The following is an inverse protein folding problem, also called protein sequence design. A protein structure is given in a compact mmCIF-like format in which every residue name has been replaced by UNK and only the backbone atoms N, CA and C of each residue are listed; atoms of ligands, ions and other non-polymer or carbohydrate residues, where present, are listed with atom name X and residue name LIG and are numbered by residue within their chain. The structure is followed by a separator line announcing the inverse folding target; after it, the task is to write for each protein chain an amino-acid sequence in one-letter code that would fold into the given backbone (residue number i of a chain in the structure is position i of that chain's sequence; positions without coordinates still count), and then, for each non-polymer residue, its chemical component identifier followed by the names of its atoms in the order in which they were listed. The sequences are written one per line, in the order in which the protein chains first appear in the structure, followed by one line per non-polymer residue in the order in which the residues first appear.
data_IF_987575965239
#
_entry.id   IF_987575965239
#
_cell.length_a   1.000
_cell.length_b   1.000
_cell.length_c   1.000
_cell.angle_alpha   90.00
_cell.angle_beta   90.00
_cell.angle_gamma   90.00
#
_symmetry.space_group_name_H-M   'P 1'
#
loop_
_entity.id
_entity.type
_entity.pdbx_description
1 polymer ?
#
# COMPACT_ATOMS: atom_id res chain seq x y z
N UNK A 1 -21.25 -9.98 -53.42
CA UNK A 1 -20.51 -10.39 -54.38
C UNK A 1 -19.97 -11.67 -54.41
N UNK A 2 -20.06 -12.34 -55.29
CA UNK A 2 -19.46 -13.87 -55.58
C UNK A 2 -17.97 -13.43 -55.68
N UNK A 3 -17.11 -14.02 -55.29
CA UNK A 3 -16.11 -15.02 -55.77
C UNK A 3 -15.67 -16.14 -55.08
N UNK A 4 -16.15 -17.50 -54.73
CA UNK A 4 -14.92 -18.28 -54.35
C UNK A 4 -14.00 -18.69 -54.64
N UNK A 5 -13.08 -19.02 -53.78
CA UNK A 5 -11.64 -19.46 -54.21
C UNK A 5 -11.18 -20.61 -53.27
N UNK A 6 -12.03 -21.93 -54.47
CA UNK A 6 -11.57 -23.41 -54.01
C UNK A 6 -10.46 -23.85 -53.51
N UNK A 7 -10.20 -24.28 -52.79
CA UNK A 7 -8.59 -25.34 -52.51
C UNK A 7 -8.95 -26.53 -53.00
N UNK A 8 -7.92 -27.06 -53.78
CA UNK A 8 -7.65 -28.67 -53.96
C UNK A 8 -6.77 -28.88 -52.71
N UNK A 9 -7.54 -30.12 -52.51
CA UNK A 9 -7.16 -31.19 -51.45
C UNK A 9 -6.05 -31.85 -52.04
N UNK A 10 -4.86 -32.09 -50.98
CA UNK A 10 -4.10 -32.88 -50.89
C UNK A 10 -4.17 -34.32 -51.25
N UNK A 11 -3.66 -34.95 -52.34
CA UNK A 11 -3.49 -36.62 -52.46
C UNK A 11 -2.85 -36.99 -52.74
N UNK A 12 -1.31 -37.39 -51.84
CA UNK A 12 -0.42 -38.76 -52.30
C UNK A 12 0.07 -38.67 -53.66
N UNK A 13 1.03 -38.64 -54.37
CA UNK A 13 1.71 -39.80 -54.93
C UNK A 13 3.24 -39.44 -54.85
N UNK A 14 3.94 -40.39 -54.72
CA UNK A 14 5.55 -40.79 -54.02
C UNK A 14 6.27 -40.25 -55.21
N UNK A 15 6.97 -39.64 -54.60
CA UNK A 15 8.49 -38.83 -55.67
C UNK A 15 9.55 -38.64 -54.61
N UNK A 16 10.62 -39.52 -54.61
CA UNK A 16 11.53 -39.97 -54.07
C UNK A 16 12.50 -38.74 -53.86
N UNK A 17 13.07 -38.60 -52.74
CA UNK A 17 14.70 -37.44 -52.58
C UNK A 17 15.44 -37.40 -53.77
N UNK A 18 15.32 -36.77 -54.12
CA UNK A 18 16.52 -35.94 -54.90
C UNK A 18 17.01 -34.63 -54.26
N UNK A 19 17.66 -34.41 -53.23
CA UNK A 19 18.59 -33.07 -53.14
C UNK A 19 19.49 -33.00 -53.89
N UNK A 20 19.10 -31.78 -54.05
CA UNK A 20 20.06 -31.07 -55.03
C UNK A 20 19.78 -29.05 -54.51
N UNK A 21 19.78 -28.73 -52.98
CA UNK A 21 20.65 -27.29 -53.39
C UNK A 21 20.87 -26.67 -54.36
N UNK A 22 19.66 -25.22 -54.10
CA UNK A 22 20.31 -23.87 -54.92
C UNK A 22 21.31 -23.83 -53.95
N UNK A 23 21.92 -22.41 -54.61
CA UNK A 23 21.30 -21.22 -54.26
C UNK A 23 21.84 -20.66 -55.47
N UNK A 24 20.61 -19.15 -56.22
CA UNK A 24 20.65 -18.21 -56.78
C UNK A 24 21.37 -17.22 -55.82
N UNK A 25 22.28 -16.35 -55.98
CA UNK A 25 23.06 -14.91 -55.40
C UNK A 25 23.63 -14.04 -56.54
N UNK A 26 23.08 -13.23 -57.22
CA UNK A 26 23.82 -12.55 -58.27
C UNK A 26 24.53 -11.32 -57.09
N UNK A 27 25.47 -11.24 -57.52
CA UNK A 27 26.12 -9.79 -57.01
C UNK A 27 25.73 -8.60 -58.18
N UNK A 28 25.50 -8.01 -58.01
CA UNK A 28 25.52 -6.67 -59.03
C UNK A 28 27.22 -5.90 -58.62
N UNK A 29 28.31 -6.03 -58.83
CA UNK A 29 29.38 -4.76 -59.27
C UNK A 29 29.60 -4.58 -60.54
N UNK A 30 29.75 -3.46 -60.77
CA UNK A 30 31.04 -2.86 -61.95
C UNK A 30 32.23 -3.34 -61.85
N UNK A 31 33.14 -3.83 -62.78
CA UNK A 31 34.52 -3.59 -63.08
C UNK A 31 34.80 -3.77 -64.49
N UNK A 32 34.62 -3.03 -65.29
CA UNK A 32 34.95 -3.59 -67.01
C UNK A 32 36.41 -3.00 -66.79
N UNK A 33 37.44 -4.28 -67.41
CA UNK A 33 38.63 -3.85 -68.46
C UNK A 33 38.63 -4.31 -69.53
N UNK A 34 39.00 -2.75 -70.14
CA UNK A 34 38.85 -3.09 -71.98
C UNK A 34 39.89 -4.05 -71.98
N UNK A 35 39.17 -5.04 -72.94
CA UNK A 35 39.91 -6.40 -73.51
C UNK A 35 39.66 -5.50 -75.09
N UNK A 36 41.03 -5.42 -75.39
CA UNK A 36 41.26 -5.02 -76.89
C UNK A 36 40.99 -5.98 -77.94
N UNK A 37 40.26 -6.13 -78.71
CA UNK A 37 39.76 -6.80 -80.05
C UNK A 37 41.55 -7.39 -80.78
N UNK A 38 41.38 -8.34 -80.05
CA UNK A 38 42.41 -8.91 -81.03
C UNK A 38 41.81 -9.90 -82.49
N UNK A 39 42.60 -9.46 -83.42
CA UNK A 39 42.56 -9.68 -84.86
C UNK A 39 42.38 -11.18 -85.04
N UNK A 40 40.82 -11.34 -85.93
CA UNK A 40 40.39 -12.53 -86.69
C UNK A 40 41.11 -13.46 -87.26
N UNK A 41 41.28 -14.26 -86.91
CA UNK A 41 41.56 -15.48 -88.48
C UNK A 41 41.48 -15.44 -89.75
N UNK A 42 42.30 -14.98 -90.88
CA UNK A 42 42.48 -14.62 -92.01
C UNK A 42 41.48 -16.12 -92.99
N UNK A 43 40.82 -16.01 -93.89
CA UNK A 43 39.46 -16.20 -94.22
C UNK A 43 39.50 -17.91 -94.50
N UNK A 44 39.00 -18.79 -94.15
CA UNK A 44 38.91 -20.11 -94.20
C UNK A 44 37.27 -19.96 -95.85
N UNK A 45 37.88 -20.70 -96.98
CA UNK A 45 37.04 -20.30 -98.18
C UNK A 45 35.37 -20.83 -97.32
N UNK A 46 34.70 -20.00 -97.12
CA UNK A 46 32.91 -20.28 -97.19
C UNK A 46 32.38 -21.02 -97.81
N UNK A 47 32.22 -22.40 -98.23
CA UNK A 47 30.80 -22.67 -99.14
C UNK A 47 29.63 -22.31 -98.63
N UNK A 48 29.45 -21.33 -99.87
CA UNK A 48 28.20 -20.37 -99.78
C UNK A 48 27.01 -21.18 -99.33
N UNK A 49 26.44 -21.59 -98.39
CA UNK A 49 24.95 -21.95 -98.55
C UNK A 49 24.18 -20.71 -99.17
N UNK A 50 23.44 -21.01 -100.06
CA UNK A 50 22.75 -20.40 -100.94
C UNK A 50 21.72 -19.93 -100.00
N UNK A 51 21.59 -18.15 -99.68
CA UNK A 51 20.55 -17.73 -99.47
C UNK A 51 19.24 -17.69 -100.03
N UNK A 52 18.15 -18.36 -99.55
CA UNK A 52 16.86 -18.05 -100.19
C UNK A 52 16.72 -19.20 -101.24
N UNK A 53 16.11 -20.18 -100.73
CA UNK A 53 14.62 -20.51 -101.00
C UNK A 53 13.73 -20.71 -100.24
N UNK A 54 13.08 -19.40 -99.82
CA UNK A 54 11.99 -19.22 -99.26
C UNK A 54 10.81 -19.62 -100.37
N UNK A 55 10.30 -20.47 -100.54
CA UNK A 55 8.85 -20.67 -101.39
C UNK A 55 7.92 -19.92 -100.68
N UNK A 56 7.21 -18.51 -101.17
CA UNK A 56 6.01 -18.50 -100.71
C UNK A 56 5.14 -18.88 -99.51
N UNK A 57 4.66 -18.40 -98.75
CA UNK A 57 3.30 -18.33 -97.91
C UNK A 57 2.12 -19.14 -97.92
N UNK A 58 2.31 -20.56 -98.78
CA UNK A 58 1.13 -21.24 -98.41
C UNK A 58 1.69 -23.22 -98.11
N UNK A 59 2.85 -22.94 -97.94
CA UNK A 59 3.05 -24.49 -97.54
C UNK A 59 2.38 -25.19 -96.34
N UNK A 60 1.91 -23.82 -95.24
CA UNK A 60 0.75 -24.31 -94.57
C UNK A 60 -0.47 -25.24 -94.55
N UNK A 61 -0.44 -25.96 -95.51
CA UNK A 61 -1.39 -26.69 -96.05
C UNK A 61 -0.90 -27.77 -96.52
N UNK A 62 -0.15 -28.06 -96.99
CA UNK A 62 1.02 -29.75 -97.17
C UNK A 62 1.09 -30.43 -95.86
N UNK A 63 -0.14 -31.50 -95.30
CA UNK A 63 0.14 -32.05 -94.67
C UNK A 63 1.61 -33.00 -95.13
N UNK A 64 2.58 -32.57 -94.92
CA UNK A 64 3.47 -33.42 -95.05
C UNK A 64 3.72 -35.23 -94.55
N UNK A 65 3.42 -36.19 -94.82
CA UNK A 65 3.40 -37.33 -95.07
C UNK A 65 4.67 -37.75 -93.56
N UNK A 66 3.73 -38.23 -92.74
CA UNK A 66 4.96 -38.45 -91.19
C UNK A 66 5.89 -39.62 -91.68
N UNK A 67 6.84 -39.59 -91.27
CA UNK A 67 8.49 -40.47 -91.50
C UNK A 67 8.22 -42.01 -91.31
N UNK A 68 6.87 -42.49 -90.90
CA UNK A 68 6.18 -44.07 -90.82
C UNK A 68 5.25 -43.67 -92.44
N UNK A 69 4.75 -42.64 -92.77
CA UNK A 69 4.00 -42.95 -94.24
C UNK A 69 4.88 -43.22 -95.36
N UNK A 70 6.01 -41.63 -95.07
CA UNK A 70 7.30 -41.87 -96.40
C UNK A 70 8.09 -43.20 -96.48
N UNK A 71 7.72 -44.03 -95.50
CA UNK A 71 8.63 -45.51 -95.22
C UNK A 71 7.31 -46.02 -95.71
N UNK A 72 6.41 -46.05 -95.72
CA UNK A 72 5.59 -47.42 -95.97
C UNK A 72 5.16 -47.25 -97.39
N UNK A 73 5.08 -45.45 -97.89
CA UNK A 73 4.93 -45.54 -99.60
C UNK A 73 6.45 -45.95 -100.38
N UNK A 74 7.55 -45.73 -99.91
CA UNK A 74 8.96 -46.24 -100.13
C UNK A 74 9.10 -47.43 -100.03
N UNK A 75 8.36 -48.01 -99.66
CA UNK A 75 8.52 -49.74 -99.20
C UNK A 75 7.46 -50.52 -100.20
N UNK A 76 6.50 -50.01 -99.95
CA UNK A 76 5.90 -50.03 -101.69
C UNK A 76 6.19 -49.86 -102.77
N UNK A 77 7.10 -49.09 -103.04
CA UNK A 77 7.77 -48.57 -104.20
C UNK A 77 8.81 -49.75 -104.19
N UNK A 78 9.94 -50.04 -103.77
CA UNK A 78 10.50 -50.50 -103.56
C UNK A 78 10.38 -52.04 -104.06
N UNK A 79 9.11 -52.55 -103.66
CA UNK A 79 8.78 -53.92 -103.76
C UNK A 79 8.41 -53.76 -105.47
N UNK A 80 7.54 -52.69 -106.21
CA UNK A 80 7.27 -52.44 -107.15
C UNK A 80 8.86 -52.74 -107.81
N UNK A 81 9.49 -52.15 -108.02
CA UNK A 81 10.69 -51.66 -108.62
C UNK A 81 11.54 -53.06 -108.72
N UNK A 82 11.56 -54.04 -107.36
CA UNK A 82 12.12 -55.62 -107.59
C UNK A 82 11.55 -56.14 -108.54
N UNK A 83 11.19 -55.78 -109.32
CA UNK A 83 10.49 -56.58 -110.75
C UNK A 83 11.27 -55.82 -111.80
N UNK A 84 12.70 -54.82 -111.64
CA UNK A 84 13.15 -54.50 -112.96
C UNK A 84 14.28 -55.39 -113.28
N UNK A 85 14.34 -55.83 -114.31
CA UNK A 85 15.53 -57.03 -114.60
C UNK A 85 16.52 -56.57 -114.33
N UNK A 86 17.18 -55.11 -114.69
CA UNK A 86 18.62 -54.25 -114.59
C UNK A 86 19.08 -54.14 -112.92
N UNK A 87 19.82 -54.87 -112.50
CA UNK A 87 20.98 -55.01 -111.27
C UNK A 87 21.13 -53.64 -111.10
N UNK A 88 21.79 -52.48 -111.64
CA UNK A 88 21.87 -51.36 -111.19
C UNK A 88 21.04 -49.94 -111.09
N UNK A 89 19.99 -50.48 -111.66
CA UNK A 89 19.22 -49.26 -111.27
C UNK A 89 18.01 -49.69 -110.11
N UNK A 90 17.96 -51.28 -109.65
CA UNK A 90 17.84 -51.36 -108.64
C UNK A 90 18.68 -51.00 -107.43
N UNK A 91 20.23 -50.68 -107.11
CA UNK A 91 21.11 -49.94 -106.48
C UNK A 91 20.75 -48.75 -106.72
N UNK A 92 20.49 -47.88 -108.04
CA UNK A 92 20.46 -46.70 -107.66
C UNK A 92 19.57 -45.86 -106.73
N UNK A 93 17.79 -46.65 -107.39
CA UNK A 93 16.58 -46.36 -106.67
C UNK A 93 17.17 -47.08 -104.71
N UNK A 94 17.34 -47.93 -104.48
CA UNK A 94 17.20 -48.34 -103.38
C UNK A 94 18.18 -47.12 -102.91
N UNK A 95 19.21 -46.53 -103.40
CA UNK A 95 20.30 -45.37 -102.74
C UNK A 95 19.72 -44.18 -102.80
N UNK A 96 19.01 -44.19 -103.29
CA UNK A 96 17.75 -43.01 -103.79
C UNK A 96 16.50 -43.03 -102.25
N UNK A 97 16.32 -43.76 -102.05
CA UNK A 97 15.22 -44.03 -100.85
C UNK A 97 15.46 -44.14 -99.55
N UNK A 98 17.26 -44.95 -100.03
CA UNK A 98 17.86 -44.48 -98.24
C UNK A 98 18.37 -43.12 -98.59
N UNK A 99 18.94 -42.39 -99.16
CA UNK A 99 19.13 -40.95 -98.71
C UNK A 99 17.65 -40.17 -98.94
N UNK A 100 16.52 -39.99 -99.50
CA UNK A 100 15.15 -39.55 -98.91
C UNK A 100 14.90 -40.43 -97.33
N UNK A 101 15.07 -41.53 -97.19
CA UNK A 101 14.70 -41.86 -95.78
C UNK A 101 15.80 -41.08 -94.69
N UNK A 102 16.84 -40.64 -94.98
CA UNK A 102 17.80 -40.07 -94.42
C UNK A 102 17.47 -38.33 -94.11
N UNK A 103 17.02 -37.93 -95.17
CA UNK A 103 16.98 -35.91 -95.24
C UNK A 103 15.35 -35.98 -94.84
N UNK A 104 14.74 -37.35 -94.27
CA UNK A 104 13.58 -36.80 -93.71
C UNK A 104 13.72 -37.31 -92.91
N UNK A 105 14.34 -37.84 -92.00
CA UNK A 105 14.25 -38.44 -90.11
C UNK A 105 15.66 -36.70 -89.80
N UNK A 106 16.47 -36.62 -90.73
CA UNK A 106 17.05 -35.26 -90.28
C UNK A 106 16.29 -33.86 -90.10
N UNK A 107 15.26 -33.90 -90.95
CA UNK A 107 14.23 -32.77 -91.01
C UNK A 107 13.34 -32.66 -89.71
N UNK A 108 13.17 -34.18 -89.52
CA UNK A 108 12.00 -34.56 -88.53
C UNK A 108 13.25 -34.15 -86.54
N UNK A 109 14.22 -34.72 -87.03
CA UNK A 109 14.95 -34.05 -85.68
C UNK A 109 14.94 -32.69 -85.58
N UNK A 110 15.47 -31.63 -87.06
CA UNK A 110 15.64 -30.44 -86.60
C UNK A 110 14.93 -29.98 -85.86
N UNK A 111 13.14 -30.30 -86.54
CA UNK A 111 11.95 -29.59 -85.48
C UNK A 111 11.79 -30.06 -84.37
N UNK A 112 12.02 -31.50 -83.97
CA UNK A 112 11.87 -31.89 -82.46
C UNK A 112 12.57 -30.91 -81.42
N UNK A 113 13.85 -30.59 -82.25
CA UNK A 113 15.06 -29.66 -81.27
C UNK A 113 14.60 -28.57 -81.78
N UNK A 114 13.60 -28.00 -82.41
CA UNK A 114 13.49 -26.36 -82.57
C UNK A 114 12.66 -26.12 -81.42
N UNK A 115 11.24 -27.55 -81.60
CA UNK A 115 10.28 -27.25 -80.40
C UNK A 115 10.76 -27.59 -79.01
N UNK A 116 11.42 -28.17 -78.73
CA UNK A 116 12.00 -28.36 -77.80
C UNK A 116 12.81 -27.04 -76.49
N UNK A 117 13.76 -25.99 -77.90
CA UNK A 117 14.40 -25.09 -77.59
C UNK A 117 12.96 -23.64 -77.24
N UNK A 118 11.82 -23.61 -78.27
CA UNK A 118 10.70 -22.88 -78.16
C UNK A 118 10.25 -23.12 -76.83
N UNK A 119 9.62 -24.48 -76.43
CA UNK A 119 9.44 -24.52 -74.87
C UNK A 119 10.50 -23.92 -73.65
N UNK A 120 11.37 -24.58 -73.81
CA UNK A 120 12.77 -24.29 -72.76
C UNK A 120 12.85 -22.54 -72.58
N UNK A 121 12.63 -21.86 -73.64
CA UNK A 121 13.02 -20.52 -73.86
C UNK A 121 11.67 -19.89 -73.36
N UNK A 122 10.63 -20.74 -73.09
CA UNK A 122 8.78 -19.80 -72.85
C UNK A 122 9.44 -20.58 -71.37
N UNK A 123 9.78 -21.45 -70.56
CA UNK A 123 9.94 -21.74 -69.03
C UNK A 123 10.96 -21.16 -68.74
N UNK A 124 11.73 -20.25 -69.01
CA UNK A 124 12.29 -19.07 -68.59
C UNK A 124 12.00 -18.07 -68.73
N UNK A 125 11.02 -17.64 -69.44
CA UNK A 125 10.55 -16.19 -69.71
C UNK A 125 9.49 -16.62 -68.50
N UNK A 126 8.90 -17.08 -68.26
CA UNK A 126 7.55 -17.41 -66.99
C UNK A 126 8.85 -16.85 -65.78
N UNK A 127 9.54 -17.67 -65.62
CA UNK A 127 10.49 -17.76 -64.42
C UNK A 127 11.47 -16.20 -64.00
N UNK A 128 11.43 -15.97 -65.30
CA UNK A 128 12.20 -14.39 -65.04
C UNK A 128 10.56 -13.09 -64.59
N UNK A 129 9.70 -13.72 -65.46
CA UNK A 129 8.01 -13.05 -65.18
C UNK A 129 8.30 -13.14 -63.39
N UNK A 130 7.92 -14.19 -63.09
CA UNK A 130 7.75 -14.29 -61.80
C UNK A 130 8.81 -13.84 -60.78
N UNK A 131 9.88 -13.88 -61.27
CA UNK A 131 11.04 -13.24 -60.40
C UNK A 131 11.15 -11.83 -60.40
N UNK A 132 11.03 -11.22 -61.67
CA UNK A 132 10.46 -9.27 -61.82
C UNK A 132 9.10 -9.19 -60.79
N UNK A 133 8.09 -9.87 -60.75
CA UNK A 133 7.06 -9.87 -60.42
C UNK A 133 7.65 -9.62 -58.28
N UNK A 134 8.13 -11.05 -58.22
CA UNK A 134 8.47 -11.36 -56.62
C UNK A 134 9.95 -10.27 -56.58
N UNK A 135 10.94 -9.65 -57.14
CA UNK A 135 11.39 -7.91 -56.49
C UNK A 135 11.08 -6.99 -56.78
N UNK A 136 9.64 -6.95 -57.49
CA UNK A 136 9.00 -5.72 -57.44
C UNK A 136 8.13 -5.41 -55.89
N UNK A 137 7.55 -6.61 -55.84
CA UNK A 137 6.68 -6.40 -54.43
C UNK A 137 7.76 -6.67 -53.05
N UNK A 138 9.10 -7.33 -53.26
CA UNK A 138 10.41 -7.09 -52.36
C UNK A 138 10.60 -5.49 -51.96
N UNK A 139 10.47 -4.80 -53.03
CA UNK A 139 11.11 -3.59 -53.08
C UNK A 139 10.16 -2.31 -52.63
N UNK A 140 8.44 -2.33 -53.27
CA UNK A 140 7.43 -1.87 -51.97
C UNK A 140 7.77 -2.35 -50.66
N UNK A 141 8.02 -4.11 -50.50
CA UNK A 141 7.40 -3.60 -48.65
C UNK A 141 8.69 -3.21 -48.29
N UNK A 142 10.18 -2.87 -48.45
CA UNK A 142 11.00 -2.97 -48.18
C UNK A 142 11.10 -0.99 -48.25
N UNK A 143 9.94 -0.29 -49.16
CA UNK A 143 9.74 1.07 -49.14
C UNK A 143 9.00 1.07 -47.79
N UNK A 144 8.11 0.27 -47.57
CA UNK A 144 6.99 0.70 -46.77
C UNK A 144 7.67 0.58 -45.24
N UNK A 145 8.70 -0.22 -45.08
CA UNK A 145 9.22 -0.50 -44.12
C UNK A 145 10.10 0.39 -43.45
N UNK A 146 11.04 0.89 -44.32
CA UNK A 146 12.03 1.87 -44.63
C UNK A 146 10.89 3.61 -44.08
N UNK A 147 9.70 3.39 -44.29
CA UNK A 147 8.68 4.42 -43.96
C UNK A 147 8.24 4.39 -42.47
N UNK A 148 8.08 3.29 -42.16
CA UNK A 148 7.58 3.15 -41.02
C UNK A 148 8.77 2.90 -39.64
N UNK A 149 9.90 2.67 -40.41
CA UNK A 149 10.82 2.85 -39.35
C UNK A 149 11.33 4.35 -38.63
N UNK A 150 11.16 5.42 -40.24
CA UNK A 150 10.88 6.97 -39.86
C UNK A 150 9.91 7.47 -38.78
N UNK A 151 8.93 6.67 -38.54
CA UNK A 151 7.43 6.79 -38.02
C UNK A 151 7.68 6.34 -36.63
N UNK A 152 8.33 5.59 -36.60
CA UNK A 152 8.82 4.71 -35.10
C UNK A 152 10.35 5.42 -34.17
N UNK A 153 10.85 6.11 -35.39
CA UNK A 153 12.31 6.94 -35.38
C UNK A 153 11.51 8.40 -34.29
N UNK A 154 10.43 8.89 -34.68
CA UNK A 154 9.83 10.28 -34.66
C UNK A 154 9.28 10.15 -33.43
N UNK A 155 8.60 8.65 -33.30
CA UNK A 155 7.48 8.62 -31.84
C UNK A 155 8.44 8.70 -30.91
N UNK A 156 9.57 7.71 -31.09
CA UNK A 156 10.84 7.27 -29.94
C UNK A 156 11.13 8.92 -29.36
N UNK A 157 11.60 10.11 -30.47
CA UNK A 157 11.95 10.84 -30.37
C UNK A 157 10.78 11.85 -29.37
N UNK A 158 9.46 11.91 -29.53
CA UNK A 158 8.39 12.41 -28.77
C UNK A 158 8.35 11.89 -27.78
N UNK A 159 8.31 10.33 -27.13
CA UNK A 159 8.82 9.76 -26.03
C UNK A 159 9.83 10.51 -24.86
N UNK A 160 11.01 10.08 -25.34
CA UNK A 160 11.92 10.68 -24.66
C UNK A 160 12.24 12.23 -24.39
N UNK A 161 11.54 12.93 -25.02
CA UNK A 161 11.30 14.21 -25.00
C UNK A 161 10.09 15.00 -23.55
N UNK A 162 8.91 13.42 -23.83
CA UNK A 162 8.12 13.60 -22.65
C UNK A 162 8.16 12.97 -21.01
N UNK A 163 9.39 12.02 -21.51
CA UNK A 163 10.04 11.62 -20.27
C UNK A 163 10.90 12.39 -19.47
N UNK A 164 11.63 13.14 -20.23
CA UNK A 164 12.76 14.60 -20.10
C UNK A 164 11.93 15.09 -19.41
N UNK A 165 10.53 15.51 -19.81
CA UNK A 165 9.64 16.62 -18.85
C UNK A 165 9.37 16.06 -17.64
N UNK A 166 8.83 14.82 -17.73
CA UNK A 166 8.60 14.21 -16.74
C UNK A 166 9.58 13.77 -15.49
N UNK A 167 10.53 13.75 -15.60
CA UNK A 167 11.86 13.22 -14.81
C UNK A 167 12.14 14.94 -14.62
N UNK A 168 12.12 16.33 -15.32
CA UNK A 168 11.90 17.29 -14.19
C UNK A 168 10.73 17.74 -13.37
N UNK A 169 9.64 17.27 -13.94
CA UNK A 169 8.82 17.46 -12.82
C UNK A 169 8.93 16.47 -11.84
N UNK A 170 9.06 15.62 -11.78
CA UNK A 170 9.69 14.60 -10.60
C UNK A 170 10.33 15.20 -9.97
N UNK A 171 11.61 15.63 -9.96
CA UNK A 171 12.53 16.21 -9.48
C UNK A 171 12.35 17.90 -8.69
N UNK A 172 11.58 18.76 -9.52
CA UNK A 172 10.77 19.27 -8.70
C UNK A 172 9.78 19.15 -7.58
N UNK A 173 8.76 18.29 -8.00
CA UNK A 173 8.11 17.40 -6.63
C UNK A 173 8.90 17.14 -5.37
N UNK A 174 9.57 16.25 -5.77
CA UNK A 174 10.49 15.96 -4.76
C UNK A 174 11.50 16.95 -4.06
N UNK A 175 11.56 18.21 -4.33
CA UNK A 175 12.20 19.16 -4.02
C UNK A 175 10.80 19.84 -2.57
N UNK A 176 10.04 19.93 -3.42
CA UNK A 176 8.87 20.83 -2.98
C UNK A 176 8.38 19.63 -1.54
N UNK A 177 8.41 18.30 -1.77
CA UNK A 177 8.14 17.57 -0.67
C UNK A 177 9.35 17.51 0.43
N UNK A 178 10.31 17.53 0.50
CA UNK A 178 11.64 18.11 1.19
C UNK A 178 11.52 19.20 2.04
N UNK A 179 11.29 20.14 1.34
CA UNK A 179 10.39 21.51 1.72
C UNK A 179 9.95 21.17 2.81
N UNK A 180 8.73 20.75 2.35
CA UNK A 180 7.21 20.34 3.53
C UNK A 180 7.67 20.02 4.72
N UNK A 181 8.67 18.75 4.88
CA UNK A 181 8.79 17.67 5.60
C UNK A 181 9.11 18.59 7.01
N UNK A 182 10.19 19.47 6.97
CA UNK A 182 10.30 20.32 8.14
C UNK A 182 8.99 21.27 8.57
N UNK A 183 7.94 21.64 7.88
CA UNK A 183 6.89 22.18 8.22
C UNK A 183 5.95 21.30 9.15
N UNK A 184 5.99 20.20 8.23
CA UNK A 184 5.14 18.94 9.22
C UNK A 184 5.65 18.34 10.47
N UNK A 185 6.86 18.55 10.66
CA UNK A 185 7.40 18.29 12.15
C UNK A 185 7.57 18.97 12.76
N UNK A 186 7.76 20.59 12.88
CA UNK A 186 7.05 21.81 13.15
C UNK A 186 5.61 21.80 13.80
N UNK A 187 4.85 21.56 13.08
CA UNK A 187 3.60 21.19 13.58
C UNK A 187 3.12 20.60 14.45
N UNK A 188 3.36 19.69 14.45
CA UNK A 188 3.66 18.64 15.09
C UNK A 188 4.00 18.37 16.79
N UNK A 189 5.50 19.25 16.74
CA UNK A 189 5.77 19.87 17.85
C UNK A 189 5.10 20.69 18.66
N UNK A 190 4.64 21.72 17.63
CA UNK A 190 3.79 23.07 18.12
C UNK A 190 2.22 22.47 18.29
N UNK A 191 1.79 21.13 18.51
CA UNK A 191 0.66 20.77 18.73
C UNK A 191 0.78 19.44 20.05
N UNK A 192 1.92 18.90 19.86
CA UNK A 192 2.27 18.70 21.61
C UNK A 192 2.31 19.69 22.37
N UNK A 193 2.95 20.94 22.04
CA UNK A 193 3.18 22.00 23.14
C UNK A 193 1.87 22.33 23.33
N UNK A 194 1.26 22.39 22.48
CA UNK A 194 -0.30 22.93 22.83
C UNK A 194 -1.06 21.85 23.68
N UNK A 195 -0.89 20.81 23.60
CA UNK A 195 -1.28 19.79 24.58
C UNK A 195 -1.13 19.53 25.99
N UNK A 196 0.32 20.10 26.01
CA UNK A 196 1.03 20.41 27.17
C UNK A 196 0.49 21.83 28.00
N UNK A 197 0.30 22.67 27.23
CA UNK A 197 -0.51 23.88 27.56
C UNK A 197 -1.66 23.77 28.09
N UNK A 198 -2.69 22.84 27.23
CA UNK A 198 -3.66 23.18 27.86
C UNK A 198 -4.06 22.37 29.04
N UNK A 199 -3.18 20.91 29.20
CA UNK A 199 -3.00 20.31 30.37
C UNK A 199 -2.70 21.33 31.64
N UNK A 200 -1.80 22.44 31.36
CA UNK A 200 -1.37 23.11 32.16
C UNK A 200 -2.65 24.10 32.71
N UNK A 201 -2.88 24.17 31.68
CA UNK A 201 -4.41 25.43 31.57
C UNK A 201 -5.46 24.69 33.10
N UNK A 202 -5.43 23.17 32.58
CA UNK A 202 -6.58 22.20 33.47
C UNK A 202 -6.27 22.38 34.45
N UNK A 203 -4.76 22.26 35.07
CA UNK A 203 -4.30 22.60 36.36
C UNK A 203 -4.25 23.89 37.23
N UNK A 204 -4.40 24.64 36.39
CA UNK A 204 -4.05 25.89 36.86
C UNK A 204 -5.67 26.93 37.21
N UNK A 205 -6.69 26.01 36.58
CA UNK A 205 -8.82 25.86 36.61
C UNK A 205 -8.87 24.99 37.90
N UNK A 206 -8.21 23.89 38.12
CA UNK A 206 -8.50 23.04 39.71
C UNK A 206 -7.89 24.10 40.74
N UNK A 207 -6.37 24.40 40.67
CA UNK A 207 -6.23 25.38 41.54
C UNK A 207 -6.78 26.50 41.91
N UNK A 208 -7.57 27.37 41.31
CA UNK A 208 -8.03 28.54 41.30
C UNK A 208 -9.53 28.26 41.73
N UNK A 209 -10.15 26.86 41.37
CA UNK A 209 -11.23 26.44 42.02
C UNK A 209 -11.46 25.98 43.51
N UNK A 210 -9.71 25.49 43.97
CA UNK A 210 -9.87 25.56 45.11
C UNK A 210 -8.70 26.77 46.03
N UNK A 211 -8.22 28.01 45.42
CA UNK A 211 -8.28 29.08 46.16
C UNK A 211 -9.92 29.61 46.45
N UNK A 212 -10.79 29.88 45.73
CA UNK A 212 -11.63 30.04 45.63
C UNK A 212 -12.83 29.39 47.03
N UNK A 213 -12.65 28.58 46.69
CA UNK A 213 -13.01 27.54 48.00
C UNK A 213 -12.48 27.64 49.52
N UNK A 214 -11.47 27.80 49.31
CA UNK A 214 -10.75 28.42 50.87
C UNK A 214 -11.03 30.01 51.11
N UNK A 215 -10.74 30.57 49.98
CA UNK A 215 -11.27 31.86 50.37
C UNK A 215 -12.89 32.30 50.80
N UNK A 216 -13.76 31.43 50.40
CA UNK A 216 -15.20 31.26 50.91
C UNK A 216 -15.10 30.59 52.50
N UNK A 217 -14.27 29.83 52.69
CA UNK A 217 -13.79 29.20 53.86
C UNK A 217 -13.63 29.99 55.14
N UNK A 218 -11.88 30.94 54.68
CA UNK A 218 -11.66 31.69 55.42
C UNK A 218 -12.62 32.94 55.47
N UNK A 219 -13.57 33.61 54.83
CA UNK A 219 -14.59 34.42 55.44
C UNK A 219 -15.40 34.23 56.06
N UNK A 220 -15.57 32.86 55.97
CA UNK A 220 -17.04 32.36 57.49
C UNK A 220 -16.19 31.99 58.31
N UNK A 221 -14.28 31.84 58.33
CA UNK A 221 -14.22 31.36 59.72
C UNK A 221 -13.76 32.84 60.19
N UNK A 222 -13.47 33.83 59.36
CA UNK A 222 -13.82 35.25 60.08
C UNK A 222 -15.14 36.19 60.80
N UNK A 223 -15.80 35.47 59.80
CA UNK A 223 -17.51 36.21 60.09
C UNK A 223 -17.58 35.42 61.72
N UNK A 224 -17.54 34.18 62.26
CA UNK A 224 -17.20 32.95 63.17
C UNK A 224 -16.15 33.73 64.02
N UNK A 225 -15.25 34.08 63.60
CA UNK A 225 -14.68 34.65 64.99
C UNK A 225 -15.16 36.23 65.60
N UNK A 226 -15.41 36.64 64.26
CA UNK A 226 -16.33 38.00 65.14
C UNK A 226 -17.70 37.63 65.82
N UNK A 227 -18.20 36.67 65.47
CA UNK A 227 -19.01 36.38 66.39
C UNK A 227 -18.61 35.93 67.70
N UNK A 228 -17.95 35.02 68.15
CA UNK A 228 -17.10 34.37 68.98
C UNK A 228 -17.02 35.65 69.99
N UNK A 229 -16.28 36.52 69.34
CA UNK A 229 -15.51 37.94 69.98
C UNK A 229 -17.15 38.66 70.77
N UNK A 230 -17.84 38.90 70.20
CA UNK A 230 -19.16 39.44 70.48
C UNK A 230 -19.43 38.86 71.60
N UNK A 231 -19.67 37.31 71.46
CA UNK A 231 -19.99 36.05 73.04
C UNK A 231 -19.28 36.86 73.95
N UNK A 232 -18.12 36.75 73.98
CA UNK A 232 -17.01 36.77 74.74
C UNK A 232 -17.11 38.44 75.38
N UNK A 233 -17.23 39.14 74.60
CA UNK A 233 -17.62 40.52 75.21
C UNK A 233 -18.73 40.11 76.20
N UNK A 234 -19.27 39.72 75.82
CA UNK A 234 -21.12 39.83 76.49
C UNK A 234 -21.07 39.09 77.58
N UNK A 235 -20.15 37.66 77.64
CA UNK A 235 -19.93 36.59 78.89
C UNK A 235 -19.16 37.29 79.78
N UNK A 236 -18.22 38.48 78.94
CA UNK A 236 -17.43 39.26 80.05
C UNK A 236 -18.15 40.47 81.09
N UNK A 237 -19.01 41.35 80.63
CA UNK A 237 -20.02 42.16 80.97
C UNK A 237 -21.04 41.45 82.27
N UNK A 238 -21.24 40.28 81.40
CA UNK A 238 -22.53 39.30 82.47
C UNK A 238 -21.51 39.07 83.92
N UNK A 239 -20.42 38.30 83.57
CA UNK A 239 -19.40 38.03 84.80
C UNK A 239 -18.99 39.23 85.72
N UNK A 240 -18.89 40.55 85.15
CA UNK A 240 -18.90 41.98 85.79
C UNK A 240 -20.07 42.34 86.74
N UNK A 241 -21.62 42.04 85.99
CA UNK A 241 -22.40 42.67 86.22
C UNK A 241 -22.39 41.66 87.95
N UNK A 242 -21.86 39.91 87.76
CA UNK A 242 -22.13 39.02 88.90
C UNK A 242 -21.25 39.33 90.16
N UNK A 243 -19.73 39.92 89.61
CA UNK A 243 -19.16 40.43 90.82
C UNK A 243 -19.54 41.55 90.92
N UNK A 244 -20.01 42.43 90.87
CA UNK A 244 -20.60 43.89 91.76
C UNK A 244 -21.64 43.45 92.50
N UNK A 245 -22.50 42.05 92.07
CA UNK A 245 -23.37 42.23 92.95
C UNK A 245 -22.93 40.68 93.98
N UNK A 246 -22.41 40.17 93.96
CA UNK A 246 -21.58 39.17 94.71
C UNK A 246 -20.53 40.06 95.64
N UNK A 247 -19.98 40.88 95.24
CA UNK A 247 -19.18 42.39 96.10
C UNK A 247 -20.40 42.83 97.25
N UNK A 248 -21.30 43.64 96.29
CA UNK A 248 -22.30 44.02 96.93
C UNK A 248 -23.41 43.54 98.26
N UNK A 249 -23.35 42.30 98.07
CA UNK A 249 -23.82 41.13 99.13
C UNK A 249 -22.76 41.46 100.49
N UNK A 250 -21.51 40.78 99.58
CA UNK A 250 -20.44 40.83 100.13
C UNK A 250 -20.48 41.96 101.68
N UNK A 251 -20.64 42.58 100.84
CA UNK A 251 -20.45 44.53 101.92
C UNK A 251 -21.71 44.95 103.20
N UNK A 252 -22.61 44.13 102.44
CA UNK A 252 -24.00 43.73 103.12
C UNK A 252 -24.12 42.68 104.63
N UNK A 253 -23.22 41.89 104.02
CA UNK A 253 -22.66 40.70 105.41
C UNK A 253 -21.99 41.27 105.62
N UNK A 254 -20.84 41.88 105.69
CA UNK A 254 -19.77 43.19 106.65
C UNK A 254 -20.38 43.51 107.40
N UNK A 255 -21.26 44.44 107.08
CA UNK A 255 -22.24 45.42 107.58
C UNK A 255 -23.07 44.86 108.79
N UNK A 256 -23.84 43.75 108.38
CA UNK A 256 -24.55 42.64 109.15
C UNK A 256 -23.82 42.19 110.30
N UNK A 257 -22.04 41.66 110.17
CA UNK A 257 -21.69 41.07 110.72
C UNK A 257 -21.02 42.42 112.21
N UNK A 258 -20.38 43.42 111.36
CA UNK A 258 -20.42 44.51 112.02
C UNK A 258 -20.91 44.53 113.27
N UNK A 259 -22.62 45.28 112.65
CA UNK A 259 -23.59 45.12 113.57
C UNK A 259 -24.16 43.96 114.78
N UNK A 260 -24.15 42.70 114.26
CA UNK A 260 -23.78 41.88 115.37
C UNK A 260 -22.45 41.63 116.45
N UNK A 261 -21.45 42.31 115.72
CA UNK A 261 -20.55 42.22 116.97
C UNK A 261 -20.58 43.56 117.76
N UNK A 262 -21.16 44.41 117.25
CA UNK A 262 -21.56 45.83 118.29
C UNK A 262 -22.86 44.93 119.19
N UNK A 263 -23.39 44.77 118.52
CA UNK A 263 -24.93 43.64 119.75
C UNK A 263 -24.35 43.10 120.89
N UNK A 264 -23.47 41.87 120.07
CA UNK A 264 -23.04 41.29 120.86
C UNK A 264 -21.75 41.93 122.31
N UNK A 265 -21.18 42.85 122.08
CA UNK A 265 -20.48 43.66 122.60
C UNK A 265 -21.38 44.21 123.93
N UNK A 266 -22.79 44.64 123.74
CA UNK A 266 -23.43 45.30 124.23
C UNK A 266 -24.15 44.21 125.32
N UNK A 267 -24.71 43.47 124.69
CA UNK A 267 -24.87 42.29 125.82
C UNK A 267 -24.22 41.66 126.46
N UNK A 268 -22.88 41.44 125.99
CA UNK A 268 -21.59 41.42 127.10
C UNK A 268 -21.85 42.22 128.47
N UNK A 269 -21.73 43.65 127.80
CA UNK A 269 -21.87 44.46 129.12
C UNK A 269 -22.98 44.39 129.51
N UNK A 270 -24.43 44.53 129.31
CA UNK A 270 -25.53 43.70 129.99
C UNK A 270 -25.18 42.88 130.99
N UNK A 271 -24.65 41.71 130.33
CA UNK A 271 -24.72 40.37 130.96
C UNK A 271 -23.48 41.02 132.40
N UNK A 272 -22.42 41.88 132.12
CA UNK A 272 -21.34 41.94 133.13
C UNK A 272 -22.27 43.42 134.15
N UNK A 273 -23.43 43.42 133.48
CA UNK A 273 -24.01 44.40 134.69
C UNK A 273 -25.20 43.87 135.75
N UNK A 274 -25.55 42.39 134.77
CA UNK A 274 -26.83 41.13 135.68
C UNK A 274 -25.90 40.63 136.63
N UNK A 275 -24.40 40.14 136.49
CA UNK A 275 -23.93 39.35 137.54
C UNK A 275 -23.47 39.83 138.87
N UNK A 276 -24.44 40.80 139.12
CA UNK A 276 -24.39 42.06 140.43
C UNK A 276 -26.17 42.30 140.76
N UNK A 277 -27.07 41.25 140.66
CA UNK A 277 -28.33 40.93 141.15
C UNK A 277 -28.86 40.05 141.33
N UNK A 278 -28.81 39.00 142.31
CA UNK A 278 -29.99 38.22 143.03
C UNK A 278 -30.61 37.45 142.46
N UNK A 279 -31.25 36.28 142.90
CA UNK A 279 -32.59 35.85 143.71
C UNK A 279 -33.72 35.07 141.99
N UNK A 280 -32.57 33.62 142.42
CA UNK A 280 -33.91 32.32 142.07
C UNK A 280 -35.57 32.99 141.45
N UNK A 281 -36.16 32.51 140.19
CA UNK A 281 -37.40 31.46 140.29
C UNK A 281 -37.38 32.03 138.30
N UNK A 282 -36.42 31.41 137.84
CA UNK A 282 -37.55 31.56 136.23
C UNK A 282 -36.74 30.04 135.57
N UNK A 283 -36.04 28.92 136.21
CA UNK A 283 -35.75 28.16 135.11
C UNK A 283 -36.39 26.87 134.29
N UNK A 284 -37.83 26.87 134.88
CA UNK A 284 -39.12 26.36 134.09
C UNK A 284 -39.74 27.25 132.74
N UNK A 285 -39.36 28.20 132.81
CA UNK A 285 -39.59 29.39 131.08
C UNK A 285 -38.36 29.05 130.46
N UNK A 286 -37.30 29.04 130.74
CA UNK A 286 -36.58 29.13 129.74
C UNK A 286 -36.34 27.61 129.49
N UNK A 287 -36.33 26.39 130.02
CA UNK A 287 -36.76 24.95 129.56
C UNK A 287 -37.95 25.08 129.04
N UNK A 288 -38.94 25.76 128.76
CA UNK A 288 -40.26 25.83 127.86
C UNK A 288 -40.24 26.29 126.74
N UNK A 289 -38.92 27.63 126.41
CA UNK A 289 -38.41 28.48 125.37
C UNK A 289 -37.40 27.47 124.43
N UNK A 290 -36.90 26.53 125.62
CA UNK A 290 -35.78 25.60 124.52
C UNK A 290 -36.72 24.64 123.93
N UNK A 291 -37.44 24.33 124.52
CA UNK A 291 -38.31 22.92 123.98
C UNK A 291 -39.24 23.52 122.65
N UNK A 292 -39.46 24.72 122.46
CA UNK A 292 -40.48 25.72 121.81
C UNK A 292 -39.67 26.18 121.02
N UNK A 293 -37.98 26.13 121.19
CA UNK A 293 -37.14 26.28 119.74
C UNK A 293 -36.87 25.40 119.29
N UNK A 294 -36.43 24.19 119.84
CA UNK A 294 -35.93 22.57 119.46
C UNK A 294 -37.57 22.16 118.47
N UNK A 295 -38.70 22.13 118.63
CA UNK A 295 -39.63 21.92 117.99
C UNK A 295 -39.52 22.50 116.58
N UNK A 296 -39.36 24.25 117.06
CA UNK A 296 -39.38 25.57 115.54
C UNK A 296 -38.31 25.09 114.70
N UNK A 297 -37.44 24.17 115.09
CA UNK A 297 -35.77 24.30 114.22
C UNK A 297 -36.39 22.63 113.45
N UNK A 298 -36.46 21.44 114.29
CA UNK A 298 -37.46 20.39 113.73
C UNK A 298 -38.58 20.60 112.64
N UNK A 299 -39.62 21.70 112.57
CA UNK A 299 -40.65 21.92 111.54
C UNK A 299 -39.59 22.79 110.53
N UNK A 300 -38.59 23.68 110.69
CA UNK A 300 -37.79 24.25 109.70
C UNK A 300 -36.66 22.85 108.68
N UNK A 301 -36.28 22.01 109.93
CA UNK A 301 -35.60 21.13 108.57
C UNK A 301 -36.42 20.01 107.96
N UNK A 302 -37.90 19.90 108.29
CA UNK A 302 -39.04 19.04 107.70
C UNK A 302 -39.19 19.61 106.22
N UNK A 303 -39.53 21.09 106.17
CA UNK A 303 -40.10 21.85 105.47
C UNK A 303 -38.75 22.06 104.13
N UNK A 304 -37.43 22.22 104.67
CA UNK A 304 -36.37 22.02 104.11
C UNK A 304 -36.01 20.80 103.29
N UNK A 305 -36.79 19.42 103.92
CA UNK A 305 -36.43 18.46 103.25
C UNK A 305 -37.53 18.09 102.42
N UNK A 306 -38.90 18.64 102.07
CA UNK A 306 -39.81 19.19 101.58
C UNK A 306 -39.64 19.90 100.23
N UNK A 307 -38.73 21.01 100.35
CA UNK A 307 -38.75 21.64 99.59
C UNK A 307 -38.13 20.75 97.98
N UNK A 308 -36.86 20.34 98.55
CA UNK A 308 -35.78 19.32 98.16
C UNK A 308 -36.82 18.24 96.58
N UNK A 309 -38.47 18.26 97.27
CA UNK A 309 -39.31 17.18 96.79
C UNK A 309 -40.17 17.59 96.12
N UNK A 310 -40.35 19.07 95.54
CA UNK A 310 -41.81 19.62 95.27
C UNK A 310 -41.15 20.36 93.89
N UNK A 311 -39.67 20.21 93.26
CA UNK A 311 -39.47 21.02 92.05
C UNK A 311 -39.16 19.41 91.33
N UNK A 312 -40.96 19.16 90.80
CA UNK A 312 -40.65 18.07 90.13
C UNK A 312 -41.96 18.68 89.18
N UNK A 313 -41.77 19.57 88.25
CA UNK A 313 -42.65 19.84 87.40
C UNK A 313 -42.38 20.22 85.87
N UNK A 314 -42.75 19.72 84.84
CA UNK A 314 -42.55 20.08 83.80
C UNK A 314 -41.38 19.88 82.80
N UNK A 315 -40.74 19.00 82.37
CA UNK A 315 -40.61 18.84 80.88
C UNK A 315 -41.07 17.13 80.27
N UNK A 316 -42.29 16.74 79.44
CA UNK A 316 -42.52 15.80 79.30
C UNK A 316 -41.35 15.64 78.05
N UNK A 317 -40.17 14.31 77.78
CA UNK A 317 -39.37 13.66 77.31
C UNK A 317 -39.51 12.66 77.42
N UNK A 318 -39.91 12.20 76.40
CA UNK A 318 -40.10 10.40 76.32
C UNK A 318 -39.05 9.77 76.25
N UNK A 319 -38.75 8.82 77.51
CA UNK A 319 -37.20 7.95 78.11
C UNK A 319 -36.82 7.26 76.58
N UNK A 320 -37.76 7.09 75.58
CA UNK A 320 -36.91 6.24 73.96
C UNK A 320 -36.12 7.39 73.21
N UNK A 321 -35.66 8.99 73.75
CA UNK A 321 -35.24 9.51 73.20
C UNK A 321 -33.90 9.71 73.67
N UNK A 322 -32.92 8.64 74.32
CA UNK A 322 -31.43 8.73 74.43
C UNK A 322 -30.44 9.37 73.90
N UNK A 323 -30.96 10.05 72.66
CA UNK A 323 -29.79 10.89 71.79
C UNK A 323 -30.46 12.03 72.02
N UNK A 324 -29.69 13.14 72.70
CA UNK A 324 -30.11 14.74 72.74
C UNK A 324 -30.36 15.28 70.95
N UNK A 325 -30.89 15.83 70.48
CA UNK A 325 -31.55 16.40 69.32
C UNK A 325 -29.99 16.63 68.38
N UNK A 326 -29.13 17.07 69.04
CA UNK A 326 -27.83 17.49 68.38
C UNK A 326 -27.10 15.82 67.59
N UNK A 327 -27.53 15.36 68.63
CA UNK A 327 -26.54 13.65 68.57
C UNK A 327 -27.81 12.92 67.32
N UNK A 328 -28.91 13.04 67.76
CA UNK A 328 -29.53 12.63 66.32
C UNK A 328 -29.44 13.12 64.83
N UNK A 329 -29.05 14.71 65.20
CA UNK A 329 -28.64 15.31 63.44
C UNK A 329 -27.46 14.74 63.24
N UNK A 330 -26.22 14.76 64.39
CA UNK A 330 -24.96 14.45 63.60
C UNK A 330 -25.41 13.19 63.04
N UNK A 331 -25.70 12.58 63.61
CA UNK A 331 -26.15 10.64 63.33
C UNK A 331 -26.68 10.51 61.45
N UNK A 332 -28.09 11.36 61.63
CA UNK A 332 -28.57 12.03 60.34
C UNK A 332 -27.64 12.28 59.74
N UNK A 333 -26.50 13.45 59.51
CA UNK A 333 -25.39 13.63 58.71
C UNK A 333 -24.52 12.56 58.82
N UNK A 334 -24.12 12.05 59.39
CA UNK A 334 -23.20 10.88 59.08
C UNK A 334 -23.55 9.59 58.40
N UNK A 335 -24.92 9.54 58.74
CA UNK A 335 -25.85 8.25 57.44
C UNK A 335 -25.84 9.07 56.23
N UNK A 336 -26.07 10.13 55.79
CA UNK A 336 -26.20 11.08 54.98
C UNK A 336 -25.09 10.90 54.20
N UNK A 337 -23.95 11.22 55.09
CA UNK A 337 -22.61 10.73 54.57
C UNK A 337 -22.07 9.56 54.24
N UNK A 338 -21.98 8.68 54.58
CA UNK A 338 -22.05 7.12 54.63
C UNK A 338 -22.69 6.63 53.00
N UNK A 339 -24.20 7.14 52.92
CA UNK A 339 -24.76 6.80 51.57
C UNK A 339 -24.42 7.50 50.16
N UNK A 340 -24.09 9.29 50.70
CA UNK A 340 -23.01 9.89 49.22
C UNK A 340 -21.97 8.79 49.05
N UNK A 341 -20.89 8.66 50.16
CA UNK A 341 -20.02 8.04 49.97
C UNK A 341 -19.96 6.27 49.16
N UNK A 342 -21.26 5.33 49.36
CA UNK A 342 -21.52 4.32 48.87
C UNK A 342 -21.70 4.55 47.87
N UNK A 343 -22.63 5.49 46.93
CA UNK A 343 -22.47 5.99 45.85
C UNK A 343 -21.90 6.67 44.79
N UNK A 344 -20.83 7.07 45.31
CA UNK A 344 -19.21 7.64 45.01
C UNK A 344 -18.62 6.48 44.85
N UNK A 345 -18.76 5.57 46.04
CA UNK A 345 -17.82 4.48 45.45
C UNK A 345 -18.53 3.47 44.12
N UNK A 346 -19.66 3.35 44.37
CA UNK A 346 -20.54 2.88 43.31
C UNK A 346 -19.79 3.47 41.88
N UNK A 347 -19.98 4.70 41.94
CA UNK A 347 -19.64 5.25 40.29
C UNK A 347 -18.22 4.88 40.07
N UNK A 348 -17.93 5.09 40.87
CA UNK A 348 -15.83 4.89 40.74
C UNK A 348 -15.77 3.11 40.37
N UNK A 349 -16.23 2.73 40.98
CA UNK A 349 -16.63 0.92 40.25
C UNK A 349 -16.97 1.04 39.34
N UNK A 350 -18.03 1.54 38.70
CA UNK A 350 -18.20 1.69 37.38
C UNK A 350 -17.20 1.78 36.28
N UNK A 351 -16.75 3.11 36.72
CA UNK A 351 -15.93 3.63 36.21
C UNK A 351 -14.50 2.97 35.48
N UNK A 352 -14.09 1.71 36.80
CA UNK A 352 -13.28 0.81 37.22
C UNK A 352 -13.13 0.00 35.79
N UNK A 353 -14.40 -0.47 35.86
CA UNK A 353 -15.24 -1.74 34.97
C UNK A 353 -15.03 -1.27 33.52
N UNK A 354 -15.73 0.20 33.16
CA UNK A 354 -15.32 0.58 32.19
C UNK A 354 -14.25 0.78 31.33
N UNK A 355 -12.95 1.24 32.32
CA UNK A 355 -11.38 1.29 31.95
C UNK A 355 -10.99 0.07 31.81
N UNK A 356 -11.28 -1.00 32.37
CA UNK A 356 -10.84 -2.19 31.98
C UNK A 356 -11.32 -2.90 30.54
N UNK A 357 -12.52 -2.41 30.29
CA UNK A 357 -12.71 -2.52 28.34
C UNK A 357 -12.71 -1.81 27.76
N UNK A 358 -12.10 -0.72 28.11
CA UNK A 358 -11.32 0.01 27.36
C UNK A 358 -9.92 -0.46 26.96
N UNK A 359 -9.34 -0.94 27.94
CA UNK A 359 -8.26 -1.78 27.72
C UNK A 359 -7.72 -3.16 27.35
N UNK A 360 -8.89 -3.55 27.61
CA UNK A 360 -9.15 -4.98 27.00
C UNK A 360 -9.24 -4.95 25.46
N UNK A 361 -10.25 -3.80 25.00
CA UNK A 361 -10.39 -3.54 23.15
C UNK A 361 -9.36 -3.38 22.82
N UNK A 362 -8.35 -2.30 23.51
CA UNK A 362 -6.59 -1.51 23.03
C UNK A 362 -5.68 -3.08 22.80
N UNK A 363 -6.07 -3.61 23.73
CA UNK A 363 -4.97 -5.04 24.01
C UNK A 363 -4.98 -5.51 22.53
N UNK A 364 -6.42 -5.86 22.32
CA UNK A 364 -7.11 -6.59 20.86
C UNK A 364 -6.77 -6.08 19.97
N UNK A 365 -6.81 -4.57 19.72
CA UNK A 365 -6.31 -3.65 18.55
C UNK A 365 -4.61 -3.87 18.35
N UNK A 366 -4.17 -3.92 19.44
CA UNK A 366 -3.08 -4.33 19.30
C UNK A 366 -2.59 -5.23 19.11
N UNK A 367 -3.32 -6.46 19.39
CA UNK A 367 -2.78 -8.11 18.96
C UNK A 367 -2.97 -8.27 17.08
N UNK A 368 -3.95 -7.08 17.43
CA UNK A 368 -4.58 -7.44 15.17
C UNK A 368 -3.54 -6.78 14.51
N UNK A 369 -2.89 -5.94 14.81
CA UNK A 369 -1.96 -4.91 14.40
C UNK A 369 -0.91 -5.71 14.52
N UNK A 370 -0.20 -6.40 15.90
CA UNK A 370 0.80 -7.17 15.27
C UNK A 370 0.93 -8.31 14.17
N UNK A 371 -0.77 -8.87 14.31
CA UNK A 371 -0.80 -10.19 13.11
C UNK A 371 -0.84 -9.48 12.03
N UNK A 372 -1.41 -8.18 11.55
CA UNK A 372 -1.33 -7.47 10.57
C UNK A 372 0.31 -7.28 9.82
N UNK A 373 0.74 -6.71 11.03
CA UNK A 373 2.41 -6.47 10.77
C UNK A 373 3.50 -7.86 10.42
N UNK A 374 2.77 -9.04 11.10
CA UNK A 374 3.82 -10.22 10.83
C UNK A 374 3.14 -10.67 9.45
N UNK A 375 1.63 -10.26 8.98
CA UNK A 375 1.67 -11.15 7.74
C UNK A 375 2.05 -10.17 6.89
N UNK A 376 2.73 -8.57 6.66
CA UNK A 376 2.99 -7.69 5.49
C UNK A 376 4.69 -8.35 5.68
N UNK A 377 4.88 -8.81 6.64
CA UNK A 377 6.75 -9.45 6.95
C UNK A 377 7.12 -10.44 5.83
N UNK A 378 6.21 -11.47 6.37
CA UNK A 378 6.01 -12.62 5.30
C UNK A 378 5.42 -12.22 4.07
N UNK A 379 4.55 -11.77 3.43
CA UNK A 379 4.23 -11.48 1.99
C UNK A 379 5.60 -10.50 1.41
N UNK A 380 6.45 -10.11 1.99
CA UNK A 380 7.64 -9.36 1.92
C UNK A 380 8.80 -10.32 1.20
N UNK A 381 9.18 -10.96 2.57
CA UNK A 381 9.88 -12.13 2.19
C UNK A 381 9.81 -13.25 1.14
N UNK A 382 8.32 -13.40 0.87
CA UNK A 382 8.02 -14.05 -0.45
C UNK A 382 8.47 -13.31 -1.55
N UNK A 383 7.73 -12.10 -1.51
CA UNK A 383 8.06 -11.10 -2.87
C UNK A 383 9.51 -11.06 -2.70
N UNK A 384 10.50 -10.97 -1.96
CA UNK A 384 12.11 -10.94 -1.83
C UNK A 384 12.64 -11.97 -2.84
N UNK A 385 11.94 -13.73 -2.02
CA UNK A 385 12.47 -14.71 -2.68
C UNK A 385 11.68 -15.06 -4.45
N UNK A 386 10.77 -14.46 -4.79
CA UNK A 386 10.74 -14.83 -6.04
C UNK A 386 11.66 -13.81 -6.96
N UNK A 387 11.53 -12.35 -6.76
CA UNK A 387 12.72 -11.49 -7.38
C UNK A 387 14.14 -12.33 -7.37
N UNK A 388 14.40 -12.74 -6.30
CA UNK A 388 15.92 -13.86 -6.41
C UNK A 388 15.80 -14.58 -7.41
N UNK A 389 14.55 -15.66 -7.61
CA UNK A 389 14.48 -16.78 -8.84
C UNK A 389 14.57 -16.02 -9.77
N UNK A 390 13.61 -14.90 -10.25
CA UNK A 390 13.47 -14.23 -11.68
C UNK A 390 14.81 -13.42 -11.73
N UNK A 391 15.64 -13.02 -11.03
CA UNK A 391 16.78 -12.59 -11.64
C UNK A 391 17.65 -13.45 -11.79
N UNK A 392 17.64 -14.79 -11.17
CA UNK A 392 18.55 -16.42 -11.58
C UNK A 392 18.01 -16.88 -12.65
N UNK A 393 17.04 -16.83 -12.99
CA UNK A 393 16.51 -16.88 -14.79
C UNK A 393 17.07 -16.07 -15.44
N UNK A 394 16.79 -14.62 -15.43
CA UNK A 394 17.16 -13.69 -15.89
C UNK A 394 18.80 -13.84 -16.24
N UNK A 395 19.71 -13.91 -15.82
CA UNK A 395 21.24 -14.29 -16.06
C UNK A 395 21.50 -15.50 -16.91
N UNK A 396 20.91 -16.86 -16.10
CA UNK A 396 20.46 -18.23 -16.63
C UNK A 396 20.60 -17.82 -18.52
N UNK A 397 19.72 -16.68 -19.09
CA UNK A 397 19.15 -17.02 -20.04
C UNK A 397 20.06 -15.71 -20.75
N UNK A 398 20.34 -14.60 -20.21
CA UNK A 398 21.80 -13.83 -20.34
C UNK A 398 22.80 -14.65 -20.87
N UNK A 399 23.59 -15.61 -19.67
CA UNK A 399 24.22 -16.64 -20.35
C UNK A 399 24.05 -17.29 -21.65
N UNK A 400 23.12 -17.51 -21.61
CA UNK A 400 22.61 -18.88 -23.28
C UNK A 400 22.86 -17.74 -24.37
N UNK A 401 22.29 -16.47 -24.17
CA UNK A 401 22.47 -15.58 -25.14
C UNK A 401 23.80 -15.09 -25.49
N UNK A 402 24.86 -14.72 -24.56
CA UNK A 402 26.02 -15.01 -24.56
C UNK A 402 26.92 -15.99 -25.57
N UNK A 403 26.24 -17.09 -25.51
CA UNK A 403 26.97 -18.77 -25.48
C UNK A 403 26.69 -18.80 -27.02
N UNK A 404 25.11 -18.61 -27.71
CA UNK A 404 24.84 -18.23 -28.63
C UNK A 404 25.61 -17.36 -29.49
N UNK A 405 25.96 -15.97 -29.20
CA UNK A 405 27.26 -14.73 -29.54
C UNK A 405 28.27 -15.42 -30.10
N UNK A 406 28.43 -16.11 -29.00
CA UNK A 406 30.10 -16.58 -29.15
C UNK A 406 30.17 -17.53 -30.04
N UNK A 407 28.98 -18.59 -30.24
CA UNK A 407 29.18 -19.78 -31.62
C UNK A 407 28.67 -18.74 -32.77
N UNK A 408 28.43 -18.35 -32.68
CA UNK A 408 27.55 -17.46 -34.35
C UNK A 408 29.19 -16.82 -34.52
N UNK A 409 30.41 -15.90 -33.63
CA UNK A 409 31.21 -15.37 -33.97
C UNK A 409 32.56 -16.50 -34.37
N UNK A 410 32.24 -17.77 -33.65
CA UNK A 410 33.16 -18.66 -33.97
C UNK A 410 33.14 -19.09 -35.61
N UNK A 411 31.88 -19.64 -35.78
CA UNK A 411 31.33 -19.98 -37.21
C UNK A 411 31.46 -19.05 -38.13
N UNK A 412 31.68 -17.46 -37.97
CA UNK A 412 31.96 -16.55 -38.45
C UNK A 412 33.17 -16.03 -39.33
N UNK A 413 34.04 -16.76 -38.03
CA UNK A 413 35.58 -16.94 -38.22
C UNK A 413 35.83 -18.47 -38.87
N UNK A 414 35.52 -19.64 -38.41
CA UNK A 414 35.74 -20.81 -39.44
C UNK A 414 35.47 -20.42 -41.06
N UNK A 415 34.23 -19.98 -40.97
CA UNK A 415 33.67 -19.52 -42.78
C UNK A 415 34.55 -18.71 -43.47
N UNK A 416 35.48 -17.66 -42.58
CA UNK A 416 36.54 -16.81 -43.42
C UNK A 416 37.90 -17.21 -43.60
N UNK A 417 38.08 -18.04 -42.18
CA UNK A 417 39.26 -18.92 -42.69
C UNK A 417 38.93 -19.93 -43.90
N UNK A 418 38.17 -20.78 -44.18
CA UNK A 418 37.77 -21.12 -45.10
C UNK A 418 37.53 -21.10 -46.58
N UNK A 419 37.28 -19.93 -46.64
CA UNK A 419 37.50 -18.64 -47.74
C UNK A 419 38.38 -18.70 -48.04
N UNK A 420 39.42 -18.19 -47.44
CA UNK A 420 40.87 -17.87 -47.10
C UNK A 420 41.96 -19.46 -47.69
N UNK A 421 41.06 -20.18 -47.18
CA UNK A 421 42.31 -21.74 -47.67
C UNK A 421 41.74 -22.03 -49.41
N UNK A 422 40.71 -21.76 -49.30
CA UNK A 422 39.76 -22.33 -50.91
C UNK A 422 40.33 -20.97 -51.91
N UNK A 423 40.84 -19.68 -51.52
CA UNK A 423 41.45 -19.08 -52.21
C UNK A 423 43.02 -18.79 -52.35
N UNK A 424 43.51 -19.58 -51.53
CA UNK A 424 45.08 -20.32 -51.64
C UNK A 424 45.01 -21.34 -52.40
N UNK A 425 44.40 -22.17 -52.55
CA UNK A 425 44.15 -23.34 -53.41
C UNK A 425 43.72 -22.92 -54.58
N UNK A 426 43.15 -22.08 -55.20
CA UNK A 426 42.74 -21.62 -55.92
C UNK A 426 44.01 -20.58 -56.65
N UNK A 427 44.35 -20.42 -55.70
CA UNK A 427 45.97 -19.41 -56.67
C UNK A 427 46.66 -21.15 -56.80
N UNK A 428 47.12 -21.71 -56.23
CA UNK A 428 48.08 -22.81 -56.25
C UNK A 428 47.62 -23.63 -57.48
N UNK A 429 46.10 -23.84 -57.86
CA UNK A 429 46.04 -24.75 -59.09
C UNK A 429 46.42 -23.80 -59.68
N UNK A 430 46.30 -22.49 -59.63
CA UNK A 430 46.23 -21.67 -61.49
C UNK A 430 48.21 -21.39 -61.70
N UNK A 431 48.53 -21.83 -60.75
CA UNK A 431 50.41 -21.45 -61.28
C UNK A 431 51.08 -22.42 -61.25
N UNK A 432 50.20 -23.80 -61.52
CA UNK A 432 50.84 -25.16 -62.19
C UNK A 432 50.38 -25.20 -63.45
#
# INVERSE_FOLDING_TARGET
MNSNCLLPDASTSTSQNVDTRGPKVYPIDQDVPKIQFFQTPKPVVRPTLPDQICPNSEISKFHKPSLPVIKKQLEQLRNKLSEIPNVEWRRHIDHLITLTLQQQSDIDLLRSCSMGYEQWASGQLKKFGSLLCEHANLSFQKKKLEEHEKLVVKEKNVIESKVDILEKERKRLESELKDLRPFKEKYKDSLKEMERLKSSIETFKKTAKLNEEKLSKTNELTKNQSLIEAERNNLKKQLEELQNKENGKIKELEEKYSLAQKRIKVLLTEFKCEDEKKDSSDESALKQKISELEEKLAKEKKLRTMEVKTNSSSENNDPHDGLSRTMKRELSLRDAEINRLKVECAEKAEEIIEAKSQIDEAKHSKMELREKLRRKKEEAQTARNELKVEQEKRESLEQRLNDMEEKLKLKSKSMREDQVGLLIMFHFISWR
#
